data_IF_219576251729
#
_entry.id   IF_219576251729
#
_cell.length_a   1.000
_cell.length_b   1.000
_cell.length_c   1.000
_cell.angle_alpha   90.00
_cell.angle_beta   90.00
_cell.angle_gamma   90.00
#
_symmetry.space_group_name_H-M   'P 1'
#
loop_
_entity.id
_entity.type
_entity.pdbx_description
1 polymer ?
#
# COMPACT_ATOMS: atom_id res chain seq x y z
N UNK A 1 28.15 15.59 2.93
CA UNK A 1 27.33 15.06 4.30
C UNK A 1 27.20 13.47 3.62
N UNK A 2 27.65 12.17 3.67
CA UNK A 2 27.32 11.31 3.06
C UNK A 2 25.81 10.56 3.62
N UNK A 3 25.03 10.91 5.02
CA UNK A 3 24.03 11.05 5.37
C UNK A 3 22.33 11.73 4.31
N UNK A 4 22.96 12.79 4.06
CA UNK A 4 22.04 13.37 3.38
C UNK A 4 21.40 12.74 1.67
N UNK A 5 22.56 12.59 0.96
CA UNK A 5 23.08 11.83 -0.23
C UNK A 5 21.83 10.56 0.06
N UNK A 6 22.02 9.56 0.97
CA UNK A 6 21.55 8.43 1.49
C UNK A 6 20.00 8.61 1.86
N UNK A 7 20.25 10.04 2.24
CA UNK A 7 18.40 9.96 2.59
C UNK A 7 17.61 10.33 1.23
N UNK A 8 18.31 10.94 0.20
CA UNK A 8 17.61 11.53 -0.92
C UNK A 8 17.66 10.20 -1.66
N UNK A 9 18.54 9.45 -1.57
CA UNK A 9 18.74 7.52 -2.32
C UNK A 9 17.33 6.97 -1.62
N UNK A 10 16.95 7.25 -0.57
CA UNK A 10 16.00 6.67 0.18
C UNK A 10 14.72 6.86 -0.63
N UNK A 11 14.18 8.41 0.14
CA UNK A 11 13.26 8.78 -0.56
C UNK A 11 13.00 8.70 -2.04
N UNK A 12 14.07 8.45 -3.01
CA UNK A 12 14.06 8.36 -4.20
C UNK A 12 13.60 6.93 -4.42
N UNK A 13 13.69 5.35 -3.61
CA UNK A 13 13.69 3.76 -3.74
C UNK A 13 11.98 4.13 -3.30
N UNK A 14 11.73 5.19 -2.27
CA UNK A 14 10.23 5.04 -1.95
C UNK A 14 9.23 5.50 -2.73
N UNK A 15 9.56 6.62 -3.56
CA UNK A 15 8.97 7.05 -4.99
C UNK A 15 8.78 6.20 -6.01
N UNK A 16 9.56 5.49 -5.87
CA UNK A 16 9.43 4.53 -6.90
C UNK A 16 8.97 3.25 -6.87
N UNK A 17 8.70 3.07 -5.24
CA UNK A 17 7.95 1.67 -4.73
C UNK A 17 6.61 1.85 -5.15
N UNK A 18 6.13 3.40 -4.88
CA UNK A 18 4.94 4.01 -4.81
C UNK A 18 4.03 3.67 -6.43
N UNK A 19 5.16 3.69 -6.85
CA UNK A 19 5.03 4.26 -8.62
C UNK A 19 4.93 2.97 -9.37
N UNK A 20 5.62 1.59 -8.96
CA UNK A 20 5.08 0.37 -9.01
C UNK A 20 3.97 -0.23 -9.70
N UNK A 21 3.19 -0.10 -8.97
CA UNK A 21 1.55 0.04 -9.18
C UNK A 21 1.41 -1.63 -8.99
N UNK A 22 1.44 -2.52 -9.79
CA UNK A 22 0.76 -3.98 -9.73
C UNK A 22 2.58 -5.02 -10.56
N UNK A 23 3.30 -4.27 -10.32
CA UNK A 23 4.80 -4.97 -11.20
C UNK A 23 5.81 -5.27 -9.83
N UNK A 24 5.02 -6.71 -9.34
CA UNK A 24 5.84 -7.23 -7.62
C UNK A 24 7.03 -7.48 -7.71
N UNK A 25 7.88 -7.74 -9.12
CA UNK A 25 9.32 -7.85 -9.14
C UNK A 25 9.91 -5.96 -9.12
N UNK A 26 9.43 -4.95 -9.41
CA UNK A 26 9.86 -3.37 -9.52
C UNK A 26 9.82 -3.19 -8.15
N UNK A 27 8.53 -3.46 -7.41
CA UNK A 27 8.36 -3.21 -6.08
C UNK A 27 9.07 -3.62 -5.27
N UNK A 28 9.45 -5.15 -5.28
CA UNK A 28 10.04 -5.94 -4.15
C UNK A 28 11.88 -4.98 -4.11
N UNK A 29 12.49 -5.05 -6.01
CA UNK A 29 13.70 -4.18 -5.81
C UNK A 29 13.52 -3.08 -5.20
N UNK A 30 12.92 -2.21 -5.56
CA UNK A 30 12.54 -0.69 -4.88
C UNK A 30 12.57 -1.09 -3.82
N UNK A 31 11.91 -1.74 -2.94
CA UNK A 31 11.95 -2.37 -1.18
C UNK A 31 13.62 -2.68 -1.21
N UNK A 32 14.43 -3.41 -1.74
CA UNK A 32 15.29 -3.78 -1.03
C UNK A 32 16.21 -2.65 -1.26
N UNK A 33 16.35 -2.21 -2.23
CA UNK A 33 16.94 -0.74 -2.47
C UNK A 33 17.09 0.25 -1.51
N UNK A 34 15.46 0.87 -1.40
CA UNK A 34 15.21 1.56 -0.09
C UNK A 34 15.91 1.12 1.19
N UNK A 35 15.62 -0.65 1.57
CA UNK A 35 16.07 -0.88 2.70
C UNK A 35 17.67 -0.42 2.95
N UNK A 36 18.61 -1.30 1.67
CA UNK A 36 19.96 -0.66 1.89
C UNK A 36 20.48 0.11 2.01
N UNK A 37 19.43 1.67 0.96
CA UNK A 37 20.02 2.93 1.30
C UNK A 37 19.62 3.47 2.80
N UNK A 38 18.26 3.16 3.57
CA UNK A 38 18.05 3.79 4.47
C UNK A 38 18.86 2.83 5.89
N UNK A 39 19.87 1.82 5.56
CA UNK A 39 20.70 1.27 6.64
C UNK A 39 22.26 2.04 6.81
N UNK A 40 22.68 2.71 4.97
CA UNK A 40 23.51 3.72 5.29
C UNK A 40 23.39 4.87 5.97
N UNK A 41 22.24 5.42 5.76
CA UNK A 41 21.94 6.58 6.81
C UNK A 41 22.50 6.07 8.51
N UNK A 42 21.73 5.55 8.83
CA UNK A 42 21.96 4.86 10.66
C UNK A 42 23.31 4.91 10.70
N UNK A 43 24.02 4.22 9.79
CA UNK A 43 25.51 4.10 9.88
C UNK A 43 25.89 5.07 9.77
N UNK A 44 25.78 5.96 9.23
CA UNK A 44 26.79 7.42 8.84
C UNK A 44 26.13 8.35 10.03
N UNK A 45 25.01 8.23 10.55
CA UNK A 45 24.25 9.21 12.06
C UNK A 45 25.18 8.19 13.25
N UNK A 46 25.64 7.25 13.07
CA UNK A 46 26.13 6.35 14.35
C UNK A 46 27.65 6.50 13.99
N UNK A 47 28.34 6.61 13.14
CA UNK A 47 29.42 6.89 13.00
C UNK A 47 29.75 8.52 13.26
N UNK A 48 29.43 9.01 13.01
CA UNK A 48 29.43 10.58 13.17
C UNK A 48 28.98 10.95 14.86
N UNK A 49 28.18 10.01 15.15
CA UNK A 49 28.01 10.39 17.17
C UNK A 49 28.78 9.50 17.85
N UNK A 50 29.76 8.69 17.24
CA UNK A 50 31.03 8.23 17.94
C UNK A 50 32.47 9.30 17.69
N UNK A 51 32.16 9.96 16.98
CA UNK A 51 33.03 11.44 17.27
C UNK A 51 32.54 12.21 18.61
N UNK A 52 31.06 12.29 18.98
CA UNK A 52 30.90 13.24 20.13
C UNK A 52 30.62 12.64 21.51
N UNK A 53 31.18 12.78 22.81
CA UNK A 53 31.10 12.03 24.06
C UNK A 53 29.37 12.27 23.83
N UNK A 54 28.62 11.48 24.15
CA UNK A 54 26.98 11.27 24.79
C UNK A 54 26.07 10.71 23.84
N UNK A 55 26.91 11.37 22.33
CA UNK A 55 25.85 10.89 21.40
C UNK A 55 25.45 9.50 20.86
N UNK A 56 25.92 8.77 21.22
CA UNK A 56 25.35 6.83 21.36
C UNK A 56 24.38 6.61 22.06
N UNK A 57 24.38 6.86 23.10
CA UNK A 57 23.12 6.13 23.67
C UNK A 57 22.00 6.93 23.65
N UNK A 58 22.04 8.74 23.01
CA UNK A 58 20.88 9.12 22.56
C UNK A 58 20.09 8.27 21.25
N UNK A 59 21.27 7.85 20.10
CA UNK A 59 21.05 7.05 19.62
C UNK A 59 20.30 5.37 19.65
N UNK A 60 20.74 5.02 20.73
CA UNK A 60 20.32 3.84 21.30
C UNK A 60 18.69 4.33 21.41
N UNK A 61 18.85 4.90 22.44
CA UNK A 61 17.14 5.30 22.84
C UNK A 61 16.35 5.51 22.12
N UNK A 62 16.60 6.47 20.92
CA UNK A 62 15.59 6.64 19.92
C UNK A 62 15.37 5.22 18.79
N UNK A 63 16.33 4.40 19.13
CA UNK A 63 16.53 3.04 17.85
C UNK A 63 15.41 2.06 18.88
N UNK A 64 15.63 2.04 20.49
CA UNK A 64 14.86 1.24 21.15
C UNK A 64 13.43 1.67 21.36
N UNK A 65 13.35 3.03 21.06
CA UNK A 65 12.24 3.51 21.41
C UNK A 65 11.26 3.69 20.02
N UNK A 66 11.25 3.27 19.57
CA UNK A 66 10.97 3.25 18.37
C UNK A 66 10.35 1.88 17.56
N UNK A 67 9.57 0.84 17.23
CA UNK A 67 9.12 -0.55 17.06
C UNK A 67 9.58 -0.60 15.70
N UNK A 68 9.11 0.90 15.27
CA UNK A 68 9.46 0.69 13.50
C UNK A 68 11.00 0.85 13.00
N UNK A 69 11.79 1.86 14.02
CA UNK A 69 12.99 1.65 13.68
C UNK A 69 13.74 0.12 13.95
N UNK A 70 13.42 -0.05 15.25
CA UNK A 70 13.70 -1.42 15.94
C UNK A 70 13.51 -3.01 14.33
N UNK A 71 11.89 -2.93 14.19
CA UNK A 71 11.95 -3.51 12.55
C UNK A 71 12.63 -3.59 12.06
N UNK A 72 12.94 -2.36 11.03
CA UNK A 72 13.81 -2.24 10.20
C UNK A 72 15.40 -2.71 10.55
N UNK A 73 15.53 -2.30 11.79
CA UNK A 73 17.04 -2.54 11.79
C UNK A 73 17.45 -4.31 12.06
N UNK A 74 16.05 -5.05 12.21
CA UNK A 74 16.09 -6.71 12.55
C UNK A 74 15.87 -7.23 10.56
N UNK A 75 15.02 -6.66 9.94
CA UNK A 75 14.89 -6.80 8.85
C UNK A 75 16.59 -6.90 7.18
N UNK A 76 17.15 -5.49 8.09
CA UNK A 76 18.22 -5.19 7.98
C UNK A 76 19.23 -6.32 7.92
N UNK A 77 19.17 -6.87 8.96
CA UNK A 77 20.23 -8.18 9.97
C UNK A 77 19.44 -9.65 8.67
N UNK A 78 18.30 -9.81 8.71
CA UNK A 78 18.11 -10.90 7.81
C UNK A 78 18.47 -10.79 6.40
N UNK A 79 18.40 -9.27 5.69
CA UNK A 79 18.09 -9.29 4.70
C UNK A 79 19.93 -9.73 3.73
N UNK A 80 20.48 -9.42 4.71
CA UNK A 80 22.35 -9.48 4.21
C UNK A 80 22.46 -10.98 4.28
N UNK A 81 22.14 -11.50 5.73
CA UNK A 81 22.97 -12.61 6.34
C UNK A 81 21.65 -13.85 5.87
N UNK A 82 20.73 -13.79 5.07
CA UNK A 82 19.62 -15.05 5.24
C UNK A 82 19.06 -14.93 3.72
N UNK A 83 18.23 -13.68 3.76
CA UNK A 83 17.42 -14.08 2.57
C UNK A 83 16.87 -12.71 2.03
N UNK A 84 16.75 -12.47 0.31
CA UNK A 84 16.14 -11.43 -0.22
C UNK A 84 14.88 -10.93 0.79
N UNK A 85 14.34 -9.83 1.07
CA UNK A 85 13.60 -9.07 1.41
C UNK A 85 11.66 -9.56 0.47
N UNK A 86 11.17 -10.33 1.25
CA UNK A 86 10.00 -10.81 0.09
C UNK A 86 8.43 -10.56 0.98
N UNK A 87 7.88 -9.38 0.00
CA UNK A 87 6.49 -8.62 1.37
C UNK A 87 5.96 -9.55 0.57
N UNK A 88 4.40 -9.86 1.77
CA UNK A 88 3.47 -10.70 1.05
C UNK A 88 2.40 -9.53 0.22
N UNK A 89 2.21 -10.08 -1.19
CA UNK A 89 1.12 -8.94 -1.73
C UNK A 89 -0.36 -9.04 -1.64
N UNK A 90 -1.47 -8.69 -0.74
CA UNK A 90 -2.38 -8.41 -1.30
C UNK A 90 -2.77 -7.60 -2.17
N UNK A 91 -4.39 -7.92 -3.57
CA UNK A 91 -4.65 -7.12 -3.81
C UNK A 91 -6.57 -7.28 -3.70
N UNK A 92 -6.24 -5.52 -3.98
CA UNK A 92 -7.73 -5.53 -3.82
C UNK A 92 -8.11 -4.64 -5.07
N UNK A 93 -9.14 -5.26 -4.81
CA UNK A 93 -10.11 -5.13 -6.19
C UNK A 93 -11.43 -4.22 -6.30
N UNK A 94 -10.98 -3.17 -6.60
CA UNK A 94 -12.71 -2.17 -6.80
C UNK A 94 -13.53 -2.43 -8.16
N UNK A 95 -14.38 -2.62 -7.64
CA UNK A 95 -15.67 -3.28 -9.11
C UNK A 95 -16.54 -2.14 -8.72
N UNK A 96 -16.55 -1.50 -9.37
CA UNK A 96 -17.50 0.54 -9.71
C UNK A 96 -18.81 0.01 -10.82
N UNK A 97 -19.90 0.11 -10.39
CA UNK A 97 -20.89 -0.12 -11.16
C UNK A 97 -21.49 1.36 -11.57
N UNK A 98 -22.32 1.47 -12.76
CA UNK A 98 -22.42 2.82 -13.37
C UNK A 98 -23.95 1.98 -13.71
N UNK A 99 -25.13 2.75 -13.00
CA UNK A 99 -26.34 2.32 -12.87
C UNK A 99 -27.09 3.40 -13.76
N UNK A 100 -27.36 3.26 -14.90
CA UNK A 100 -28.23 4.98 -15.42
C UNK A 100 -29.49 4.44 -15.20
N UNK A 101 -30.33 5.40 -14.80
CA UNK A 101 -31.77 5.64 -14.76
C UNK A 101 -32.29 6.56 -16.07
N UNK A 102 -33.23 6.52 -16.89
CA UNK A 102 -33.49 7.21 -17.66
C UNK A 102 -35.60 7.08 -17.39
N UNK A 103 -35.99 8.64 -16.89
CA UNK A 103 -37.39 9.08 -16.51
C UNK A 103 -37.69 8.33 -15.47
N UNK A 104 -37.48 8.87 -14.06
CA UNK A 104 -37.93 8.70 -12.97
C UNK A 104 -38.59 9.73 -12.02
N UNK A 105 -40.34 9.33 -12.32
CA UNK A 105 -41.69 9.76 -11.19
C UNK A 105 -41.30 9.07 -10.04
N UNK A 106 -40.59 7.73 -10.13
CA UNK A 106 -40.81 6.95 -9.07
C UNK A 106 -39.60 6.67 -7.75
N UNK A 107 -39.66 6.60 -6.44
CA UNK A 107 -39.05 6.54 -5.59
C UNK A 107 -38.32 5.11 -5.83
N UNK A 108 -36.84 5.20 -6.25
CA UNK A 108 -36.33 4.00 -6.45
C UNK A 108 -35.56 3.43 -4.83
N UNK A 109 -35.61 2.28 -4.08
CA UNK A 109 -34.90 1.94 -3.17
C UNK A 109 -33.64 0.88 -3.45
N UNK A 110 -32.04 0.88 -3.41
CA UNK A 110 -31.79 0.08 -3.74
C UNK A 110 -31.00 -0.64 -2.84
N UNK A 111 -30.68 -1.76 -2.41
CA UNK A 111 -30.51 -2.39 -1.07
C UNK A 111 -29.06 -3.52 -2.17
N UNK A 112 -28.36 -3.20 -1.47
CA UNK A 112 -26.91 -4.18 -1.48
C UNK A 112 -26.47 -4.94 -0.86
N UNK A 113 -26.20 -6.39 -1.07
CA UNK A 113 -25.75 -7.16 -0.15
C UNK A 113 -24.17 -7.37 -0.70
N UNK A 114 -23.59 -8.51 -0.03
CA UNK A 114 -22.01 -8.35 -0.38
C UNK A 114 -21.73 -9.32 -1.11
N UNK A 115 -22.82 -9.70 -2.52
CA UNK A 115 -22.91 -10.41 -3.69
C UNK A 115 -24.11 -10.26 -4.73
N UNK A 116 -24.95 -9.31 -4.09
CA UNK A 116 -25.60 -8.71 -5.02
C UNK A 116 -26.15 -7.23 -4.85
N UNK A 117 -26.36 -6.74 -6.21
CA UNK A 117 -27.56 -5.45 -5.78
C UNK A 117 -28.90 -5.76 -6.49
N UNK A 118 -29.84 -5.43 -5.40
CA UNK A 118 -31.06 -5.60 -5.83
C UNK A 118 -31.77 -4.39 -6.18
N UNK A 119 -32.23 -4.04 -7.12
CA UNK A 119 -33.55 -2.79 -7.07
C UNK A 119 -35.05 -2.83 -6.94
N UNK A 120 -35.43 -1.82 -5.85
CA UNK A 120 -36.92 -2.30 -5.69
C UNK A 120 -37.71 -0.84 -6.30
N UNK A 121 -38.64 -0.84 -7.12
CA UNK A 121 -39.18 0.16 -7.54
C UNK A 121 -40.53 -0.28 -6.24
N UNK A 122 -41.12 0.72 -5.65
CA UNK A 122 -41.67 0.91 -4.46
C UNK A 122 -43.57 1.52 -5.51
N UNK A 123 -43.66 0.38 -6.65
CA UNK A 123 -45.26 0.27 -6.80
C UNK A 123 -45.57 -1.46 -6.65
N UNK A 124 -47.12 -1.36 -6.19
CA UNK A 124 -47.94 -2.51 -5.40
C UNK A 124 -47.58 -3.40 -6.45
N UNK A 125 -46.82 -3.85 -7.97
CA UNK A 125 -46.60 -4.68 -8.46
C UNK A 125 -45.77 -5.08 -8.64
N UNK A 126 -45.42 -6.83 -8.76
CA UNK A 126 -44.68 -7.69 -8.42
C UNK A 126 -43.12 -7.31 -9.29
N UNK A 127 -42.12 -7.29 -8.55
CA UNK A 127 -40.82 -6.94 -9.44
C UNK A 127 -40.47 -8.10 -10.28
N UNK A 128 -40.91 -7.43 -11.79
CA UNK A 128 -39.93 -8.03 -13.07
C UNK A 128 -38.54 -7.76 -12.68
N UNK A 129 -37.72 -8.60 -13.14
CA UNK A 129 -36.00 -8.50 -12.65
C UNK A 129 -36.26 -8.70 -13.70
N UNK A 130 -35.79 -7.69 -14.71
CA UNK A 130 -35.02 -7.81 -16.22
C UNK A 130 -33.69 -7.35 -15.82
N UNK A 131 -32.74 -8.53 -15.64
CA UNK A 131 -31.55 -8.70 -15.69
C UNK A 131 -31.57 -8.46 -17.21
N UNK A 132 -31.64 -6.82 -18.07
CA UNK A 132 -30.72 -6.58 -18.98
C UNK A 132 -29.95 -7.70 -19.69
N UNK A 133 -29.85 -8.78 -19.67
CA UNK A 133 -28.79 -9.67 -20.99
C UNK A 133 -29.09 -9.10 -22.06
N UNK A 134 -28.78 -7.49 -22.22
CA UNK A 134 -28.59 -6.87 -23.42
C UNK A 134 -28.33 -7.49 -24.60
N UNK A 135 -28.57 -8.39 -25.57
CA UNK A 135 -29.00 -9.11 -26.56
C UNK A 135 -29.13 -8.27 -27.68
N UNK A 136 -28.49 -6.68 -27.91
CA UNK A 136 -28.19 -6.04 -29.57
C UNK A 136 -27.23 -5.21 -29.47
N UNK A 137 -26.93 -5.39 -30.51
CA UNK A 137 -25.43 -5.08 -30.63
C UNK A 137 -24.84 -3.80 -30.74
N UNK A 138 -25.51 -3.12 -30.36
CA UNK A 138 -25.36 -1.72 -30.68
C UNK A 138 -24.61 -1.20 -28.64
N UNK A 139 -23.39 -0.98 -28.76
CA UNK A 139 -22.39 -0.06 -28.41
C UNK A 139 -23.08 0.10 -26.79
N UNK A 140 -23.26 -0.74 -25.52
CA UNK A 140 -23.66 -0.25 -24.16
C UNK A 140 -22.24 0.20 -23.46
N UNK A 141 -22.30 1.51 -22.78
CA UNK A 141 -20.95 1.34 -22.19
C UNK A 141 -20.72 0.81 -21.23
N UNK A 142 -19.42 -0.07 -21.34
CA UNK A 142 -19.20 -1.63 -20.49
C UNK A 142 -19.35 -1.20 -19.26
N UNK A 143 -20.35 -1.81 -18.17
CA UNK A 143 -19.78 -1.41 -16.68
C UNK A 143 -18.48 -1.74 -16.46
N UNK A 144 -17.96 -0.82 -15.45
CA UNK A 144 -17.00 -0.96 -14.55
C UNK A 144 -15.70 -1.12 -14.90
N UNK A 145 -14.78 0.48 -14.68
CA UNK A 145 -13.31 0.42 -14.63
C UNK A 145 -13.45 -0.44 -13.05
N UNK A 146 -12.54 -1.85 -13.70
CA UNK A 146 -11.65 -2.67 -12.30
C UNK A 146 -11.17 -1.91 -12.25
N UNK A 147 -10.75 -1.14 -11.06
CA UNK A 147 -9.65 -0.71 -10.22
C UNK A 147 -8.40 -1.95 -9.56
N UNK A 148 -7.52 -2.25 -9.82
CA UNK A 148 -6.95 -3.15 -8.92
C UNK A 148 -5.54 -2.45 -8.51
N UNK A 149 -5.57 -2.64 -6.48
CA UNK A 149 -4.72 -1.81 -6.30
C UNK A 149 -3.68 -2.97 -5.49
N UNK A 150 -2.80 -3.59 -6.08
CA UNK A 150 -1.58 -4.02 -4.83
C UNK A 150 -1.28 -3.21 -3.73
N UNK A 151 -1.04 -4.24 -2.34
CA UNK A 151 -1.04 -3.95 -1.15
C UNK A 151 0.41 -4.70 -0.87
N UNK A 152 1.27 -3.93 -0.36
CA UNK A 152 2.15 -5.16 0.06
C UNK A 152 2.39 -4.70 1.94
N UNK A 153 2.78 -6.31 2.14
CA UNK A 153 2.94 -6.33 3.86
C UNK A 153 3.66 -6.95 4.32
N UNK A 154 4.60 -6.71 5.38
CA UNK A 154 5.94 -7.57 6.29
C UNK A 154 4.58 -8.86 7.00
N UNK A 155 5.14 -9.60 7.08
CA UNK A 155 4.62 -10.83 7.54
C UNK A 155 4.76 -10.84 8.88
N UNK A 156 5.81 -10.39 9.29
CA UNK A 156 6.62 -10.35 10.54
C UNK A 156 6.50 -8.80 11.99
N UNK A 157 5.60 -7.74 10.65
CA UNK A 157 4.76 -6.78 10.95
C UNK A 157 3.62 -7.07 11.85
N UNK A 158 3.93 -6.85 12.72
CA UNK A 158 2.53 -7.08 14.22
C UNK A 158 1.50 -5.28 13.44
N UNK A 159 1.93 -4.57 12.94
CA UNK A 159 0.89 -3.42 13.06
C UNK A 159 -0.06 -3.37 11.95
N UNK A 160 -0.59 -2.51 11.52
CA UNK A 160 -1.66 -2.80 10.59
C UNK A 160 -1.21 -2.05 9.38
N UNK A 161 -0.48 -1.36 8.84
CA UNK A 161 0.73 -0.32 8.25
C UNK A 161 0.92 -1.06 7.06
N UNK A 162 1.14 -0.76 5.91
CA UNK A 162 1.39 -1.45 4.51
C UNK A 162 3.15 -1.18 4.46
N UNK A 163 3.71 -2.30 3.57
CA UNK A 163 5.38 -1.65 3.47
C UNK A 163 5.93 -0.25 3.11
N UNK A 164 4.86 0.24 2.28
CA UNK A 164 5.41 1.68 1.65
C UNK A 164 5.16 2.80 3.09
N UNK A 165 3.61 2.54 3.82
CA UNK A 165 3.57 3.60 4.73
C UNK A 165 4.51 3.00 6.07
N UNK A 166 4.96 1.91 6.08
CA UNK A 166 5.97 1.66 7.22
C UNK A 166 7.50 2.06 6.91
N UNK A 167 7.93 2.12 5.37
CA UNK A 167 8.41 3.05 5.16
C UNK A 167 8.85 4.25 5.38
N UNK A 168 8.16 4.96 5.06
CA UNK A 168 7.55 6.27 5.26
C UNK A 168 7.56 6.75 6.09
N UNK A 169 7.14 6.42 7.33
CA UNK A 169 6.83 6.08 8.87
C UNK A 169 8.49 6.01 9.24
N UNK A 170 9.07 5.32 8.67
CA UNK A 170 10.84 4.63 9.37
C UNK A 170 11.81 6.33 8.57
N UNK A 171 10.98 6.64 7.69
CA UNK A 171 11.92 7.85 7.18
C UNK A 171 11.95 8.81 8.29
N UNK A 172 10.35 9.28 8.75
CA UNK A 172 10.24 10.53 9.22
C UNK A 172 10.90 10.37 10.43
N UNK A 173 11.36 9.62 10.87
CA UNK A 173 11.91 8.99 12.44
C UNK A 173 13.38 8.51 12.57
N UNK A 174 13.71 9.13 10.88
CA UNK A 174 15.45 8.83 11.15
C UNK A 174 16.05 10.52 11.66
#
# INVERSE_FOLDING_TARGET
MHEAEKLEEAEFFLKQMASAGNDDKAYTYNLSAFISAARSILFYARSEAKRKSGSHAWIEQQESGSSVISFFTSRRNVSIHKEPVSPEKQLRVHIGETLHFSDMNDLLRIIRTNTDTVLFRDDKSVPSIQTALVADGTNWPYPSKVAMTAVYRFSEWKGAEDATTLCTTYLGRL
#
